data_IF_133326192215
#
_entry.id   IF_133326192215
#
_cell.length_a   1.000
_cell.length_b   1.000
_cell.length_c   1.000
_cell.angle_alpha   90.00
_cell.angle_beta   90.00
_cell.angle_gamma   90.00
#
_symmetry.space_group_name_H-M   'P 1'
#
loop_
_entity.id
_entity.type
_entity.pdbx_description
1 polymer ?
#
# COMPACT_ATOMS: atom_id res chain seq x y z
N UNK A 1 18.73 -1.77 12.11
CA UNK A 1 17.91 -1.48 11.60
C UNK A 1 16.77 -2.87 12.33
N UNK A 2 15.62 -2.50 12.81
CA UNK A 2 14.90 -3.38 14.09
C UNK A 2 14.23 -4.52 12.58
N UNK A 3 14.47 -5.49 12.65
CA UNK A 3 13.60 -6.42 11.59
C UNK A 3 12.36 -7.80 12.37
N UNK A 4 12.74 -7.78 13.64
CA UNK A 4 11.73 -8.90 13.92
C UNK A 4 10.82 -8.52 15.08
N UNK A 5 9.65 -8.47 14.94
CA UNK A 5 8.16 -8.44 15.41
C UNK A 5 8.01 -6.73 15.95
N UNK A 6 7.08 -6.77 16.27
CA UNK A 6 6.15 -5.54 16.23
C UNK A 6 6.91 -4.11 16.60
N UNK A 7 6.91 -2.98 16.46
CA UNK A 7 7.64 -1.95 15.90
C UNK A 7 6.32 -0.79 15.99
N UNK A 8 7.00 0.53 17.39
CA UNK A 8 5.77 1.28 17.28
C UNK A 8 7.02 2.57 17.30
N UNK A 9 6.82 3.42 16.16
CA UNK A 9 7.92 4.81 16.28
C UNK A 9 6.85 6.07 16.65
N UNK A 10 7.54 6.63 17.76
CA UNK A 10 6.46 7.85 18.00
C UNK A 10 7.55 9.10 17.61
N UNK A 11 7.14 9.91 17.26
CA UNK A 11 7.88 11.10 16.43
C UNK A 11 7.06 12.60 16.23
N UNK A 12 7.49 13.66 16.63
CA UNK A 12 7.00 14.69 16.32
C UNK A 12 6.81 14.96 14.75
N UNK A 13 5.66 16.12 14.62
CA UNK A 13 5.77 17.04 13.26
C UNK A 13 6.64 17.09 12.86
N UNK A 14 7.47 16.96 11.29
CA UNK A 14 8.77 17.22 10.92
C UNK A 14 9.94 15.83 10.91
N UNK A 15 9.40 15.27 12.01
CA UNK A 15 10.55 14.47 12.07
C UNK A 15 10.61 13.16 11.21
N UNK A 16 10.12 13.11 9.86
CA UNK A 16 11.01 12.77 9.28
C UNK A 16 9.76 10.50 8.98
N UNK A 17 8.82 10.85 9.54
CA UNK A 17 7.94 10.15 10.01
C UNK A 17 8.19 8.54 8.70
N UNK A 18 7.53 9.66 7.36
CA UNK A 18 7.17 9.06 6.33
C UNK A 18 8.66 8.97 5.97
N UNK A 19 9.20 9.50 5.53
CA UNK A 19 11.22 9.09 5.24
C UNK A 19 11.41 8.02 5.78
N UNK A 20 11.40 7.97 7.05
CA UNK A 20 11.66 6.39 8.21
C UNK A 20 10.74 5.27 7.63
N UNK A 21 9.55 5.63 7.14
CA UNK A 21 8.51 4.43 6.83
C UNK A 21 9.39 3.94 5.44
N UNK A 22 9.52 4.72 4.63
CA UNK A 22 9.85 4.46 2.96
C UNK A 22 11.22 3.92 3.11
N UNK A 23 11.90 4.64 3.39
CA UNK A 23 13.38 3.61 3.62
C UNK A 23 13.31 2.42 4.81
N UNK A 24 12.09 1.80 5.58
CA UNK A 24 12.38 0.39 6.06
C UNK A 24 11.87 -0.42 5.16
N UNK A 25 10.62 0.17 4.47
CA UNK A 25 10.18 -0.93 3.18
C UNK A 25 11.63 -1.30 2.26
N UNK A 26 12.25 -0.17 1.70
CA UNK A 26 13.36 -0.34 0.89
C UNK A 26 14.27 -1.71 1.40
N UNK A 27 14.56 -1.19 2.90
CA UNK A 27 15.63 -1.95 3.33
C UNK A 27 15.12 -3.54 3.31
N UNK A 28 13.88 -3.51 3.62
CA UNK A 28 13.30 -5.31 3.55
C UNK A 28 13.08 -5.45 2.58
N UNK A 29 13.32 -5.08 1.16
CA UNK A 29 13.17 -5.45 -0.14
C UNK A 29 14.84 -6.00 -0.35
N UNK A 30 15.92 -5.31 0.38
CA UNK A 30 16.81 -5.30 -0.03
C UNK A 30 17.61 -6.40 0.83
N UNK A 31 16.90 -6.81 2.03
CA UNK A 31 17.19 -8.38 2.72
C UNK A 31 16.61 -9.11 2.00
N UNK A 32 16.03 -9.42 0.60
CA UNK A 32 15.41 -10.39 -0.05
C UNK A 32 13.87 -10.47 0.30
N UNK A 33 13.16 -9.56 1.01
CA UNK A 33 11.68 -9.73 1.01
C UNK A 33 10.84 -9.69 -0.01
N UNK A 34 10.31 -10.29 -0.62
CA UNK A 34 9.44 -9.87 -1.69
C UNK A 34 8.62 -8.81 -1.66
N UNK A 35 9.05 -7.82 -2.06
CA UNK A 35 7.75 -6.59 -2.32
C UNK A 35 6.37 -6.51 -2.15
N UNK A 36 5.65 -8.35 -2.51
CA UNK A 36 3.98 -8.46 -2.75
C UNK A 36 3.97 -8.72 -1.41
N UNK A 37 4.73 -9.28 -0.67
CA UNK A 37 4.67 -9.40 0.97
C UNK A 37 4.58 -8.08 1.88
N UNK A 38 4.70 -7.41 1.41
CA UNK A 38 4.96 -5.83 2.06
C UNK A 38 3.11 -5.41 1.96
N UNK A 39 2.97 -4.86 2.58
CA UNK A 39 1.56 -4.05 2.95
C UNK A 39 1.91 -2.57 3.71
N UNK A 40 1.69 -1.35 2.73
CA UNK A 40 1.93 -0.22 3.45
C UNK A 40 0.53 0.35 3.50
N UNK A 41 0.06 1.17 4.79
CA UNK A 41 -1.66 1.55 4.86
C UNK A 41 -1.41 2.97 5.24
N UNK A 42 -2.75 3.46 5.25
CA UNK A 42 -2.39 4.69 5.24
C UNK A 42 -3.90 5.32 5.31
N UNK A 43 -4.05 6.75 5.94
CA UNK A 43 -5.26 7.40 6.24
C UNK A 43 -6.18 8.05 5.04
N UNK A 44 -5.11 8.54 4.29
CA UNK A 44 -5.71 9.81 3.05
C UNK A 44 -5.28 8.88 1.91
N UNK A 45 -6.30 8.93 0.55
CA UNK A 45 -5.66 8.40 -1.24
C UNK A 45 -4.07 9.37 -1.51
N UNK A 46 -4.03 10.86 -0.79
CA UNK A 46 -2.90 11.35 -1.11
C UNK A 46 -1.42 10.81 -0.55
N UNK A 47 -1.85 10.46 0.61
CA UNK A 47 -0.38 10.36 1.46
C UNK A 47 -0.31 8.52 1.05
N UNK A 48 -1.39 7.81 0.24
CA UNK A 48 -0.90 6.51 -0.21
C UNK A 48 -0.04 6.56 -1.75
N UNK A 49 -0.72 7.74 -2.32
CA UNK A 49 0.09 7.75 -3.42
C UNK A 49 1.27 8.53 -3.38
N UNK A 50 1.34 9.47 -2.48
CA UNK A 50 2.78 9.79 -2.30
C UNK A 50 4.16 8.83 -1.64
N UNK A 51 3.44 8.28 -0.84
CA UNK A 51 4.46 7.13 -0.01
C UNK A 51 4.76 5.96 -1.49
N UNK A 52 3.87 5.35 -2.42
CA UNK A 52 3.87 5.04 -3.37
C UNK A 52 4.91 5.68 -4.48
N UNK A 53 4.94 7.04 -4.71
CA UNK A 53 6.09 7.87 -5.31
C UNK A 53 7.19 7.96 -5.10
N UNK A 54 7.21 8.02 -4.05
CA UNK A 54 8.36 7.74 -2.69
C UNK A 54 9.50 6.34 -2.63
N UNK A 55 8.25 5.06 -2.68
CA UNK A 55 9.12 3.71 -2.70
C UNK A 55 9.42 3.86 -4.03
N UNK A 56 8.95 3.87 -5.34
CA UNK A 56 9.29 4.34 -6.83
C UNK A 56 10.60 5.09 -6.90
N UNK A 57 10.87 6.08 -6.58
CA UNK A 57 12.12 6.70 -6.35
C UNK A 57 13.28 6.45 -6.13
N UNK A 58 13.17 5.72 -4.50
CA UNK A 58 14.10 4.84 -4.08
C UNK A 58 14.53 3.88 -4.04
N UNK A 59 13.48 2.85 -5.22
CA UNK A 59 13.61 2.19 -6.04
C UNK A 59 14.80 2.03 -6.88
N UNK A 60 14.41 2.78 -7.95
CA UNK A 60 15.15 3.72 -9.49
C UNK A 60 16.59 4.21 -9.05
N UNK A 61 16.40 4.80 -7.90
CA UNK A 61 17.67 5.45 -7.82
C UNK A 61 18.76 4.29 -6.81
N UNK A 62 18.54 3.41 -6.32
CA UNK A 62 18.87 2.54 -5.68
C UNK A 62 19.53 1.29 -7.15
N UNK A 63 19.05 1.61 -8.18
CA UNK A 63 18.96 0.29 -9.36
C UNK A 63 20.27 0.73 -10.19
N UNK A 64 20.38 2.24 -10.11
CA UNK A 64 22.02 2.99 -11.13
C UNK A 64 23.61 2.28 -10.64
N UNK A 65 23.05 1.46 -9.62
CA UNK A 65 24.57 0.68 -8.96
C UNK A 65 24.87 -0.90 -9.21
N UNK A 66 23.38 -1.19 -9.25
CA UNK A 66 23.30 -2.94 -9.71
C UNK A 66 21.92 -3.17 -10.81
N UNK A 67 22.84 -3.57 -11.50
CA UNK A 67 21.46 -3.92 -12.99
C UNK A 67 20.72 -4.70 -12.22
N UNK A 68 19.12 -4.68 -11.71
CA UNK A 68 18.46 -5.34 -12.19
C UNK A 68 17.97 -4.41 -13.45
N UNK A 69 17.19 -5.56 -14.05
CA UNK A 69 16.78 -5.25 -15.63
C UNK A 69 15.34 -4.79 -15.67
N UNK A 70 15.62 -3.26 -15.93
CA UNK A 70 14.55 -2.01 -15.47
C UNK A 70 13.77 -2.63 -17.17
N UNK A 71 14.15 -3.27 -17.59
CA UNK A 71 12.91 -3.34 -19.08
C UNK A 71 11.86 -4.26 -18.94
N UNK A 72 11.27 -4.14 -17.49
CA UNK A 72 10.37 -5.07 -17.64
C UNK A 72 9.30 -4.29 -16.26
N UNK A 73 9.44 -3.32 -16.08
CA UNK A 73 9.58 -2.25 -15.55
C UNK A 73 7.61 -1.51 -15.43
N UNK A 74 7.16 -2.08 -17.32
CA UNK A 74 5.63 -1.91 -17.04
C UNK A 74 5.01 -3.05 -16.56
N UNK A 75 5.07 -4.28 -15.77
CA UNK A 75 4.82 -4.76 -14.73
C UNK A 75 4.61 -4.32 -13.65
N UNK A 76 3.64 -4.22 -13.37
CA UNK A 76 3.21 -4.00 -11.98
C UNK A 76 3.62 -5.09 -10.92
N UNK A 77 4.16 -6.12 -11.49
CA UNK A 77 4.56 -7.22 -10.70
C UNK A 77 5.62 -7.73 -9.61
N UNK A 78 6.25 -6.15 -8.83
CA UNK A 78 7.11 -6.65 -8.13
C UNK A 78 7.47 -4.98 -7.11
N UNK A 79 6.30 -4.60 -6.83
CA UNK A 79 6.05 -3.21 -5.96
C UNK A 79 5.34 -3.60 -4.62
N UNK A 80 5.16 -2.97 -3.65
CA UNK A 80 4.80 -3.31 -2.21
C UNK A 80 2.67 -2.67 -2.47
N UNK A 81 2.31 -3.39 -1.70
CA UNK A 81 0.81 -2.25 -2.18
C UNK A 81 0.49 -2.02 -1.02
N UNK A 82 0.84 -0.64 -1.34
CA UNK A 82 0.25 0.70 -0.43
C UNK A 82 -1.12 0.88 -1.32
N UNK A 83 -1.91 1.12 -0.15
CA UNK A 83 -2.95 1.89 0.08
C UNK A 83 -3.72 2.22 1.01
N UNK A 84 -5.13 2.74 1.10
CA UNK A 84 -6.07 3.35 2.59
C UNK A 84 -6.72 1.85 3.04
N UNK A 85 -7.17 2.12 4.08
CA UNK A 85 -7.89 1.38 5.01
C UNK A 85 -8.99 0.70 4.06
N UNK A 86 -9.77 1.71 3.34
CA UNK A 86 -11.19 1.71 3.01
C UNK A 86 -10.85 0.75 0.94
N UNK A 87 -9.72 0.87 0.69
CA UNK A 87 -9.39 0.77 -0.74
C UNK A 87 -8.67 -1.14 -0.16
N UNK A 88 -7.63 -1.27 0.96
CA UNK A 88 -7.12 -2.37 1.33
C UNK A 88 -8.49 -3.07 1.46
N UNK A 89 -9.91 -2.64 2.58
CA UNK A 89 -11.33 -3.51 2.90
C UNK A 89 -11.96 -3.60 1.54
N UNK A 90 -12.10 -3.00 0.66
CA UNK A 90 -12.51 -3.37 -0.39
C UNK A 90 -11.95 -4.55 -1.65
N UNK A 91 -10.59 -4.81 -1.60
CA UNK A 91 -9.43 -5.43 -1.95
C UNK A 91 -9.75 -6.75 -0.88
N UNK A 92 -9.92 -6.85 0.41
CA UNK A 92 -10.17 -8.39 1.17
C UNK A 92 -11.74 -8.70 0.87
N UNK A 93 -12.86 -7.78 0.41
CA UNK A 93 -14.04 -8.10 0.72
C UNK A 93 -14.30 -8.88 -1.15
N UNK A 94 -13.68 -8.40 -2.18
CA UNK A 94 -14.03 -8.44 -3.20
C UNK A 94 -13.20 -9.52 -3.61
N UNK A 95 -11.77 -10.12 -3.21
CA UNK A 95 -11.33 -11.73 -2.79
C UNK A 95 -11.95 -12.38 -2.57
N UNK A 96 -13.16 -12.29 -1.25
CA UNK A 96 -13.41 -13.07 -0.79
C UNK A 96 -15.32 -12.98 -0.95
N UNK A 97 -15.64 -12.35 -1.95
CA UNK A 97 -16.78 -12.00 -2.25
C UNK A 97 -17.96 -13.37 -2.54
N UNK A 98 -17.39 -14.49 -2.49
CA UNK A 98 -18.09 -15.76 -2.54
C UNK A 98 -18.47 -16.12 -1.36
N UNK A 99 -17.38 -15.92 0.11
CA UNK A 99 -18.03 -16.33 0.92
C UNK A 99 -19.04 -15.73 2.21
N UNK A 100 -19.29 -14.44 1.04
CA UNK A 100 -20.53 -13.39 1.65
C UNK A 100 -22.02 -13.16 1.16
N UNK A 101 -21.33 -14.05 0.24
CA UNK A 101 -22.91 -14.61 -0.87
C UNK A 101 -22.87 -12.88 -1.46
N UNK A 102 -21.75 -12.64 -2.05
CA UNK A 102 -22.27 -11.18 -2.82
C UNK A 102 -21.35 -11.47 -3.79
N UNK A 103 -21.34 -11.01 -5.20
CA UNK A 103 -20.63 -10.83 -6.31
C UNK A 103 -19.10 -9.66 -6.59
N UNK A 104 -18.06 -10.12 -7.04
CA UNK A 104 -16.90 -9.39 -6.98
C UNK A 104 -17.60 -7.69 -7.89
N UNK A 105 -18.32 -7.66 -7.72
CA UNK A 105 -18.93 -6.30 -8.31
C UNK A 105 -19.58 -6.02 -7.86
N UNK A 106 -19.55 -5.90 -6.24
CA UNK A 106 -20.74 -4.88 -5.70
C UNK A 106 -20.45 -3.17 -6.01
N UNK A 107 -21.32 -2.66 -5.66
CA UNK A 107 -21.52 -1.31 -5.59
C UNK A 107 -21.07 -0.81 -4.19
N UNK A 108 -20.67 0.45 -4.41
CA UNK A 108 -19.88 0.94 -2.36
C UNK A 108 -20.87 1.97 -2.74
N UNK A 109 -22.04 2.09 -2.11
CA UNK A 109 -23.47 3.09 -1.62
C UNK A 109 -22.35 4.37 -0.80
N UNK A 110 -22.50 5.06 -1.27
CA UNK A 110 -22.52 6.37 -0.70
C UNK A 110 -23.19 6.83 -0.03
N UNK A 111 -23.13 7.95 0.84
CA UNK A 111 -24.08 8.53 2.06
C UNK A 111 -25.64 9.08 0.99
N UNK A 112 -25.64 9.45 0.38
CA UNK A 112 -26.96 9.90 -0.86
C UNK A 112 -27.54 8.29 -0.92
N UNK A 113 -27.02 7.91 -1.66
CA UNK A 113 -27.69 6.14 -1.82
C UNK A 113 -27.72 6.43 -0.52
N UNK A 114 -27.88 6.07 0.64
CA UNK A 114 -27.85 5.56 1.51
C UNK A 114 -29.18 5.91 2.13
N UNK A 115 -29.25 7.22 2.14
CA UNK A 115 -30.12 8.10 2.65
C UNK A 115 -31.10 7.45 1.75
N UNK A 116 -31.47 7.18 0.39
CA UNK A 116 -31.99 6.84 -0.70
C UNK A 116 -32.83 5.92 -0.40
N UNK A 117 -32.21 4.91 0.09
CA UNK A 117 -32.64 3.90 0.39
C UNK A 117 -33.51 3.17 1.28
N UNK A 118 -33.24 3.93 2.40
CA UNK A 118 -33.85 4.15 3.72
C UNK A 118 -35.38 4.77 4.05
N UNK A 119 -35.44 5.61 2.47
CA UNK A 119 -36.72 6.61 2.55
C UNK A 119 -37.72 6.04 1.43
N UNK A 120 -37.61 4.35 1.13
CA UNK A 120 -38.21 3.46 0.84
C UNK A 120 -38.62 2.27 0.91
#
# INVERSE_FOLDING_TARGET
>A
MYTDGPLLIVAGAGAGKTKTITHRIIHLIHKGINPERILAVTFTNKAAREMKERIFDLLEKREQGNKINIDNFGNFMNTPYVSTFHSLGVKIIKENASLLNLTKHFSILDESDSISIIKE
#
